data_IF_230610667664
#
_entry.id   IF_230610667664
#
_cell.length_a   1.000
_cell.length_b   1.000
_cell.length_c   1.000
_cell.angle_alpha   90.00
_cell.angle_beta   90.00
_cell.angle_gamma   90.00
#
_symmetry.space_group_name_H-M   'P 1'
#
loop_
_entity.id
_entity.type
_entity.pdbx_description
1 polymer ?
#
# COMPACT_ATOMS: atom_id res chain seq x y z
N UNK A 1 -17.11 20.28 14.32
CA UNK A 1 -15.97 19.88 13.44
C UNK A 1 -16.39 18.87 11.66
N UNK A 2 -15.48 18.93 10.73
CA UNK A 2 -15.93 18.63 9.54
C UNK A 2 -15.06 16.88 9.46
N UNK A 3 -15.62 16.51 9.24
CA UNK A 3 -15.25 14.77 8.92
C UNK A 3 -14.11 14.73 8.45
N UNK A 4 -13.21 13.99 8.40
CA UNK A 4 -11.57 14.26 7.63
C UNK A 4 -12.27 13.58 6.07
N UNK A 5 -11.05 13.48 5.10
CA UNK A 5 -11.48 13.17 3.61
C UNK A 5 -11.27 11.95 4.01
N UNK A 6 -11.54 10.74 2.68
CA UNK A 6 -11.57 9.77 2.18
C UNK A 6 -10.26 9.53 2.33
N UNK A 7 -9.61 8.56 2.41
CA UNK A 7 -8.25 8.11 2.33
C UNK A 7 -8.19 6.86 1.40
N UNK A 8 -7.37 6.53 0.94
CA UNK A 8 -7.10 5.33 -0.57
C UNK A 8 -7.48 4.46 0.08
N UNK A 9 -6.99 3.45 1.10
CA UNK A 9 -7.49 2.82 2.26
C UNK A 9 -8.95 2.28 2.06
N UNK A 10 -9.81 3.56 2.29
CA UNK A 10 -10.76 3.65 2.68
C UNK A 10 -12.26 3.51 1.23
N UNK A 11 -11.18 4.48 0.42
CA UNK A 11 -11.74 4.49 -1.21
C UNK A 11 -11.54 2.88 -1.79
N UNK A 12 -10.63 2.27 -1.55
CA UNK A 12 -10.45 1.05 -2.30
C UNK A 12 -11.54 0.10 -1.56
N UNK A 13 -11.95 0.03 -0.71
CA UNK A 13 -12.95 -0.90 0.16
C UNK A 13 -13.98 -0.65 -0.46
N UNK A 14 -14.61 0.83 -0.39
CA UNK A 14 -15.71 1.51 -1.10
C UNK A 14 -15.83 1.22 -2.47
N UNK A 15 -14.91 1.36 -3.04
CA UNK A 15 -14.96 0.90 -4.67
C UNK A 15 -15.15 -0.75 -4.94
N UNK A 16 -14.21 -1.50 -4.21
CA UNK A 16 -14.47 -3.41 -4.42
C UNK A 16 -15.76 -3.18 -4.18
N UNK A 17 -16.77 -2.57 -2.82
CA UNK A 17 -17.99 -3.08 -2.82
C UNK A 17 -18.83 -2.53 -3.85
N UNK A 18 -18.90 -1.55 -4.72
CA UNK A 18 -19.76 -1.43 -5.74
C UNK A 18 -18.94 -2.16 -7.14
N UNK A 19 -17.97 -2.69 -7.12
CA UNK A 19 -17.48 -3.73 -8.20
C UNK A 19 -18.06 -4.69 -8.11
N UNK A 20 -17.88 -5.23 -6.53
CA UNK A 20 -18.55 -6.56 -6.32
C UNK A 20 -20.44 -6.69 -6.42
N UNK A 21 -20.82 -5.53 -6.17
CA UNK A 21 -22.34 -5.19 -6.60
C UNK A 21 -22.63 -4.71 -8.45
N UNK A 22 -21.71 -4.94 -9.19
CA UNK A 22 -21.48 -5.02 -10.58
C UNK A 22 -21.64 -3.35 -10.79
N UNK A 23 -21.48 -2.40 -10.55
CA UNK A 23 -21.63 -0.85 -9.93
C UNK A 23 -22.46 -0.41 -10.16
N UNK A 24 -23.24 -0.98 -9.50
CA UNK A 24 -25.17 -0.52 -8.92
C UNK A 24 -25.34 0.29 -8.11
N UNK A 25 -25.85 1.34 -7.60
CA UNK A 25 -26.19 2.61 -6.64
C UNK A 25 -26.60 1.28 -5.26
N UNK A 26 -25.88 1.76 -4.04
CA UNK A 26 -26.20 1.23 -2.86
C UNK A 26 -27.07 1.97 -1.96
N UNK A 27 -27.87 1.61 -1.27
CA UNK A 27 -28.54 2.61 -0.25
C UNK A 27 -28.20 2.21 1.24
N UNK A 28 -28.28 3.86 1.90
CA UNK A 28 -28.42 3.19 3.57
C UNK A 28 -28.59 2.44 3.95
N UNK A 29 -29.73 1.70 3.85
CA UNK A 29 -30.42 0.66 4.49
C UNK A 29 -30.09 -0.83 4.19
N UNK A 30 -28.89 -1.21 2.63
CA UNK A 30 -28.31 -2.28 2.19
C UNK A 30 -27.49 -2.39 3.49
N UNK A 31 -27.53 -4.02 3.59
CA UNK A 31 -26.96 -4.78 4.61
C UNK A 31 -25.18 -4.98 4.08
N UNK A 32 -25.12 -4.48 3.22
CA UNK A 32 -23.29 -4.07 2.64
C UNK A 32 -22.75 -3.05 3.10
N UNK A 33 -23.79 -1.81 2.54
CA UNK A 33 -23.11 -0.49 3.32
C UNK A 33 -23.23 -0.54 4.72
N UNK A 34 -24.06 -1.36 5.64
CA UNK A 34 -23.94 -1.25 7.18
C UNK A 34 -22.76 -1.55 7.21
N UNK A 35 -22.16 -3.38 6.67
CA UNK A 35 -21.36 -3.78 6.55
C UNK A 35 -19.42 -3.36 6.70
N UNK A 36 -19.68 -2.42 5.34
CA UNK A 36 -18.54 -1.53 5.42
C UNK A 36 -18.46 -0.64 6.25
N UNK A 37 -19.33 0.13 6.44
CA UNK A 37 -19.85 1.45 7.28
C UNK A 37 -18.98 0.88 8.75
N UNK A 38 -18.93 -0.09 9.40
CA UNK A 38 -18.64 -1.17 10.52
C UNK A 38 -16.66 -1.40 10.02
N UNK A 39 -16.75 -1.78 9.38
CA UNK A 39 -15.21 -2.08 8.78
C UNK A 39 -14.47 -0.73 8.86
N UNK A 40 -14.80 -0.02 7.79
CA UNK A 40 -14.20 1.16 7.40
C UNK A 40 -14.21 2.34 8.80
N UNK A 41 -14.78 1.72 10.25
CA UNK A 41 -15.03 2.17 11.07
C UNK A 41 -14.26 1.74 11.86
N UNK A 42 -13.89 0.26 11.80
CA UNK A 42 -12.35 -0.36 12.54
C UNK A 42 -11.34 -0.42 12.24
N UNK A 43 -11.02 0.30 11.00
CA UNK A 43 -9.60 0.55 10.56
C UNK A 43 -8.62 1.46 11.88
N UNK A 44 -7.56 1.05 11.81
CA UNK A 44 -6.41 1.10 12.84
C UNK A 44 -5.46 2.43 12.36
N UNK A 45 -6.35 3.33 11.39
CA UNK A 45 -5.88 4.68 10.85
C UNK A 45 -6.65 5.90 11.20
N UNK A 46 -7.68 5.82 12.60
CA UNK A 46 -8.84 6.79 12.71
C UNK A 46 -8.17 7.04 14.28
N UNK A 47 -8.31 8.53 15.21
CA UNK A 47 -8.30 8.80 16.25
C UNK A 47 -9.49 8.72 16.85
N UNK A 48 -9.09 8.56 18.24
CA UNK A 48 -10.95 8.63 18.92
C UNK A 48 -11.30 9.73 18.78
N UNK A 49 -10.97 11.09 18.70
CA UNK A 49 -11.86 12.41 18.32
C UNK A 49 -12.41 11.89 16.63
N UNK A 50 -11.78 11.50 15.95
CA UNK A 50 -12.32 11.28 14.82
C UNK A 50 -13.63 10.34 14.40
N UNK A 51 -13.40 9.15 15.30
CA UNK A 51 -14.73 8.21 15.69
C UNK A 51 -15.78 8.60 16.71
N UNK A 52 -15.64 9.42 17.14
CA UNK A 52 -16.79 10.21 18.01
C UNK A 52 -17.75 10.97 17.25
N UNK A 53 -16.88 11.20 15.38
CA UNK A 53 -18.03 11.93 15.05
C UNK A 53 -18.97 11.50 14.25
N UNK A 54 -20.63 12.18 14.33
CA UNK A 54 -21.27 11.21 14.19
C UNK A 54 -21.63 10.70 12.21
N UNK A 55 -21.43 11.40 12.04
CA UNK A 55 -21.27 11.50 10.07
C UNK A 55 -19.88 10.80 9.72
N UNK A 56 -18.85 10.31 10.83
CA UNK A 56 -17.92 9.96 9.83
C UNK A 56 -17.80 8.16 9.55
N UNK A 57 -17.35 8.14 8.60
CA UNK A 57 -17.76 6.98 7.84
C UNK A 57 -19.11 6.00 8.15
N UNK A 58 -20.17 7.07 8.28
CA UNK A 58 -21.49 6.24 8.62
C UNK A 58 -22.23 5.45 7.83
N UNK A 59 -23.01 4.95 7.47
CA UNK A 59 -23.70 4.26 6.66
C UNK A 59 -24.46 5.38 5.59
N UNK A 60 -24.80 6.61 5.78
CA UNK A 60 -25.40 7.10 5.46
C UNK A 60 -24.29 8.14 4.46
N UNK A 61 -22.84 8.37 4.83
CA UNK A 61 -22.22 8.44 4.37
C UNK A 61 -21.16 7.33 3.30
N UNK A 62 -21.19 6.70 3.70
CA UNK A 62 -20.93 5.24 3.06
C UNK A 62 -22.06 5.61 1.45
N UNK A 63 -23.32 5.46 1.72
CA UNK A 63 -23.81 5.39 0.55
C UNK A 63 -23.86 6.24 -0.13
N UNK A 64 -23.15 7.46 -0.07
CA UNK A 64 -23.36 8.84 -1.12
C UNK A 64 -21.62 8.57 -1.66
N UNK A 65 -20.87 7.70 -0.66
CA UNK A 65 -19.44 7.89 -1.31
C UNK A 65 -19.66 6.64 -2.49
N UNK A 66 -20.55 5.41 -2.18
CA UNK A 66 -20.29 4.53 -3.40
C UNK A 66 -21.44 4.92 -4.63
N UNK A 67 -22.33 5.70 -4.28
CA UNK A 67 -23.56 6.35 -5.79
C UNK A 67 -22.04 7.50 -5.81
N UNK A 68 -21.02 7.78 -5.60
CA UNK A 68 -20.30 9.05 -6.22
C UNK A 68 -19.39 7.91 -7.14
N UNK A 69 -19.13 6.26 -6.37
CA UNK A 69 -18.75 5.60 -7.29
C UNK A 69 -19.45 5.15 -8.83
N UNK A 70 -20.40 4.36 -7.75
CA UNK A 70 -21.29 4.06 -9.55
C UNK A 70 -21.74 5.01 -10.65
N UNK A 71 -21.87 6.02 -10.41
CA UNK A 71 -22.91 7.06 -10.99
C UNK A 71 -21.62 7.69 -12.10
N UNK A 72 -20.38 7.93 -11.46
CA UNK A 72 -19.11 8.24 -12.24
C UNK A 72 -18.54 7.09 -12.89
N UNK A 73 -18.99 5.73 -12.86
CA UNK A 73 -18.43 4.72 -13.86
C UNK A 73 -19.23 5.18 -14.97
N UNK A 74 -18.44 4.59 -16.40
CA UNK A 74 -18.32 5.56 -17.51
C UNK A 74 -19.96 4.37 -18.31
N UNK A 75 -19.97 3.43 -17.94
CA UNK A 75 -21.49 2.70 -18.90
C UNK A 75 -22.53 3.38 -17.90
N UNK A 76 -22.69 4.08 -16.58
CA UNK A 76 -23.84 4.93 -16.15
C UNK A 76 -24.22 5.41 -16.89
N UNK A 77 -25.75 4.93 -17.39
CA UNK A 77 -26.54 5.68 -18.26
C UNK A 77 -27.31 7.10 -17.52
N UNK A 78 -27.03 7.83 -16.13
CA UNK A 78 -27.66 9.04 -16.02
C UNK A 78 -26.79 10.18 -15.68
N UNK A 79 -26.90 10.96 -14.84
CA UNK A 79 -25.77 12.38 -15.07
C UNK A 79 -24.94 11.94 -13.42
N UNK A 80 -23.79 11.80 -13.86
CA UNK A 80 -22.77 11.40 -12.70
C UNK A 80 -22.84 12.80 -11.50
N UNK A 81 -22.72 11.93 -10.43
CA UNK A 81 -22.41 13.18 -9.43
C UNK A 81 -21.40 13.72 -8.89
N UNK A 82 -20.97 14.81 -8.55
CA UNK A 82 -20.03 15.60 -8.22
C UNK A 82 -19.28 14.90 -7.72
N UNK A 83 -18.27 14.52 -7.53
CA UNK A 83 -17.16 13.65 -6.78
C UNK A 83 -15.57 14.66 -6.68
N UNK A 84 -15.11 14.08 -5.75
CA UNK A 84 -13.46 15.24 -5.67
C UNK A 84 -12.65 13.51 -6.90
N UNK A 85 -11.26 13.96 -7.38
CA UNK A 85 -10.52 14.35 -7.71
C UNK A 85 -9.85 12.64 -7.51
N UNK A 86 -9.79 12.61 -5.70
CA UNK A 86 -9.22 10.83 -5.60
C UNK A 86 -10.37 9.70 -5.69
N UNK A 87 -11.40 10.37 -5.53
CA UNK A 87 -12.80 8.97 -5.95
C UNK A 87 -12.62 8.81 -7.71
N UNK A 88 -11.96 10.12 -8.75
CA UNK A 88 -12.17 9.70 -9.85
C UNK A 88 -10.68 8.17 -10.06
N UNK A 89 -10.08 9.35 -9.60
CA UNK A 89 -8.59 7.99 -9.72
C UNK A 89 -9.14 7.00 -9.35
N UNK A 90 -9.81 6.02 -8.55
CA UNK A 90 -9.90 4.81 -7.81
C UNK A 90 -10.97 4.32 -8.92
N UNK A 91 -11.92 5.15 -9.38
CA UNK A 91 -12.70 4.32 -10.51
C UNK A 91 -11.99 4.32 -11.52
N UNK A 92 -11.10 5.21 -11.90
CA UNK A 92 -10.28 4.66 -13.01
C UNK A 92 -9.63 3.68 -12.70
N UNK A 93 -8.98 3.71 -11.80
CA UNK A 93 -8.13 2.32 -11.18
C UNK A 93 -8.42 0.67 -11.05
N UNK A 94 -10.20 0.52 -10.49
CA UNK A 94 -10.78 0.00 -10.82
C UNK A 94 -11.33 -0.64 -11.87
N UNK A 95 -11.52 0.51 -13.08
CA UNK A 95 -11.76 -0.32 -14.51
C UNK A 95 -10.43 -0.54 -15.17
N UNK A 96 -9.42 -0.20 -15.03
CA UNK A 96 -8.30 -0.41 -15.53
C UNK A 96 -7.47 -2.07 -14.82
N UNK A 97 -7.63 -1.94 -13.77
CA UNK A 97 -7.06 -3.15 -12.94
C UNK A 97 -7.99 -3.24 -11.77
N UNK A 98 -8.82 -4.22 -12.41
CA UNK A 98 -10.02 -4.92 -11.11
C UNK A 98 -9.21 -5.64 -10.27
N UNK A 99 -9.10 -6.84 -10.94
CA UNK A 99 -8.37 -7.63 -10.29
C UNK A 99 -6.90 -7.65 -9.29
N UNK A 100 -6.16 -6.36 -9.22
CA UNK A 100 -5.62 -5.95 -8.59
C UNK A 100 -6.12 -5.39 -7.44
N UNK A 101 -7.13 -4.38 -7.72
CA UNK A 101 -7.92 -3.29 -6.88
C UNK A 101 -8.67 -4.16 -6.23
N UNK A 102 -9.42 -5.37 -6.43
CA UNK A 102 -10.38 -6.42 -5.24
C UNK A 102 -9.41 -7.11 -4.42
N UNK A 103 -8.11 -7.37 -4.79
CA UNK A 103 -7.41 -8.48 -4.07
C UNK A 103 -6.65 -7.13 -2.99
N UNK A 104 -6.78 -5.68 -3.05
CA UNK A 104 -6.03 -4.71 -2.23
C UNK A 104 -6.85 -4.61 -1.71
N UNK A 105 -8.16 -4.56 -1.72
CA UNK A 105 -9.37 -4.41 -0.63
C UNK A 105 -9.35 -5.74 -0.21
N UNK A 106 -9.31 -7.09 -0.49
CA UNK A 106 -9.26 -7.84 0.79
C UNK A 106 -8.31 -7.72 1.15
N UNK A 107 -7.26 -7.80 0.91
CA UNK A 107 -6.08 -7.77 1.83
C UNK A 107 -5.96 -6.89 3.07
N UNK A 108 -6.52 -5.91 2.75
CA UNK A 108 -7.40 -4.98 3.86
C UNK A 108 -8.28 -5.65 4.82
N UNK A 109 -9.25 -6.37 4.50
CA UNK A 109 -10.00 -6.77 5.14
C UNK A 109 -9.69 -7.78 6.19
N UNK A 110 -8.89 -9.12 5.06
CA UNK A 110 -8.05 -9.93 5.99
C UNK A 110 -7.38 -9.50 7.33
N UNK A 111 -6.56 -8.39 6.48
CA UNK A 111 -5.59 -7.80 7.63
C UNK A 111 -6.60 -7.48 9.38
N UNK A 112 -7.26 -6.26 8.81
CA UNK A 112 -8.73 -6.09 9.92
C UNK A 112 -9.17 -7.97 10.66
N UNK A 113 -9.52 -8.55 9.91
CA UNK A 113 -10.35 -9.75 10.64
C UNK A 113 -9.35 -10.94 11.53
N UNK A 114 -7.85 -10.91 10.79
CA UNK A 114 -7.30 -11.60 11.21
C UNK A 114 -6.33 -10.40 12.93
N UNK A 115 -6.66 -9.63 12.90
CA UNK A 115 -5.98 -8.60 13.85
C UNK A 115 -4.49 -8.29 13.54
N UNK A 116 -4.17 -8.65 12.50
CA UNK A 116 -2.68 -8.23 11.93
C UNK A 116 -2.23 -6.93 11.81
N UNK A 117 -3.21 -6.07 11.61
CA UNK A 117 -3.36 -4.56 11.12
C UNK A 117 -3.10 -3.66 12.32
N UNK A 118 -3.71 -4.18 13.52
CA UNK A 118 -4.09 -3.68 14.54
C UNK A 118 -2.72 -3.68 15.55
N UNK A 119 -1.76 -4.84 14.79
CA UNK A 119 -0.57 -4.80 16.02
C UNK A 119 0.64 -4.61 14.80
N UNK A 120 0.54 -3.72 14.19
CA UNK A 120 1.50 -2.98 13.45
C UNK A 120 1.47 -1.62 13.41
N UNK A 121 2.69 -1.19 14.13
CA UNK A 121 2.93 -0.03 14.81
C UNK A 121 2.97 1.26 13.63
N UNK A 122 2.06 2.75 13.80
CA UNK A 122 2.21 3.60 13.18
C UNK A 122 3.03 4.14 12.66
N UNK A 123 3.85 4.28 11.36
CA UNK A 123 4.98 4.89 11.04
C UNK A 123 5.28 6.64 11.07
N UNK A 124 6.07 7.25 11.71
CA UNK A 124 6.02 8.69 11.32
C UNK A 124 6.13 9.23 10.82
N UNK A 125 5.84 8.80 9.11
CA UNK A 125 6.21 9.87 8.19
C UNK A 125 4.43 9.36 7.53
N UNK A 126 3.18 8.78 8.19
CA UNK A 126 1.93 8.70 8.11
C UNK A 126 1.54 9.76 8.54
N UNK A 127 2.16 11.15 8.86
CA UNK A 127 1.10 12.42 9.25
C UNK A 127 2.30 13.97 8.51
N UNK A 128 1.46 14.57 7.58
CA UNK A 128 2.12 15.81 6.71
C UNK A 128 1.09 16.70 7.94
N UNK A 129 2.01 17.55 8.56
CA UNK A 129 0.80 19.13 9.15
C UNK A 129 -0.56 19.43 8.50
N UNK A 130 -0.67 18.97 7.62
CA UNK A 130 -1.68 19.61 6.35
C UNK A 130 -2.88 18.44 6.24
N UNK A 131 -3.12 17.21 6.23
CA UNK A 131 -3.42 16.19 6.15
C UNK A 131 -3.24 15.24 5.08
N UNK A 132 -2.60 16.09 4.31
CA UNK A 132 -2.33 15.09 3.04
C UNK A 132 -1.24 14.45 2.51
N UNK A 133 -1.34 12.79 3.20
CA UNK A 133 -0.46 11.79 2.65
C UNK A 133 -0.68 11.69 1.35
N UNK A 134 0.18 12.51 0.52
CA UNK A 134 0.29 11.69 -0.57
C UNK A 134 1.17 10.44 -0.33
N UNK A 135 0.56 9.24 -0.36
CA UNK A 135 1.32 8.00 0.27
C UNK A 135 0.32 6.89 -0.40
N UNK A 136 0.54 5.86 -1.17
CA UNK A 136 -0.44 4.91 -1.93
C UNK A 136 -0.86 4.05 -0.42
N UNK A 137 -2.27 3.47 0.15
CA UNK A 137 -2.74 2.62 0.42
C UNK A 137 -1.72 2.86 2.10
N UNK A 138 -1.95 3.84 3.24
CA UNK A 138 -1.34 3.12 4.27
C UNK A 138 -1.36 1.91 5.01
N UNK A 139 -2.25 1.08 5.25
CA UNK A 139 -2.47 0.17 5.95
C UNK A 139 -1.62 -0.84 4.94
N UNK A 140 -2.09 -0.79 3.61
CA UNK A 140 -1.13 -2.01 2.93
C UNK A 140 0.62 -1.73 3.19
N UNK A 141 0.93 -0.32 2.79
CA UNK A 141 2.09 -0.12 2.97
C UNK A 141 2.57 -0.36 4.57
N UNK A 142 1.99 -0.27 5.75
CA UNK A 142 2.56 -0.61 6.79
C UNK A 142 2.38 -2.21 6.83
N UNK A 143 1.55 -2.87 5.99
CA UNK A 143 1.90 -3.97 5.82
C UNK A 143 2.80 -4.83 5.37
N UNK A 144 3.11 -4.13 4.48
CA UNK A 144 4.14 -4.76 3.28
C UNK A 144 5.59 -4.30 4.24
N UNK A 145 5.68 -3.18 4.75
CA UNK A 145 6.79 -2.72 6.00
C UNK A 145 7.29 -3.54 7.10
N UNK A 146 6.02 -4.27 7.76
CA UNK A 146 6.13 -5.18 8.71
C UNK A 146 6.55 -6.57 8.24
N UNK A 147 6.25 -7.27 7.48
CA UNK A 147 6.45 -8.44 6.37
C UNK A 147 7.87 -7.76 5.87
N UNK A 148 8.67 -6.97 5.22
CA UNK A 148 10.05 -6.36 4.58
C UNK A 148 10.90 -7.02 6.49
N UNK A 149 10.19 -6.27 7.56
CA UNK A 149 11.01 -6.63 8.90
C UNK A 149 11.17 -7.92 9.88
N UNK A 150 10.00 -8.95 8.80
CA UNK A 150 10.00 -10.42 9.40
C UNK A 150 11.61 -11.28 9.67
N UNK A 151 11.95 -10.84 10.95
CA UNK A 151 13.13 -11.33 10.95
C UNK A 151 13.44 -13.10 10.95
N UNK A 152 12.52 -13.69 10.50
CA UNK A 152 12.74 -14.98 10.37
C UNK A 152 13.19 -14.97 8.85
N UNK A 153 12.34 -14.10 7.95
CA UNK A 153 12.19 -14.31 6.43
C UNK A 153 13.95 -13.50 6.19
N UNK A 154 13.77 -12.54 6.81
CA UNK A 154 15.65 -11.75 7.08
C UNK A 154 16.20 -12.80 6.95
N UNK A 155 16.30 -13.83 8.22
CA UNK A 155 17.38 -14.51 8.48
C UNK A 155 18.15 -15.68 7.06
N UNK A 156 16.50 -16.27 6.87
CA UNK A 156 16.51 -17.45 5.62
C UNK A 156 16.61 -16.85 4.39
N UNK A 157 16.82 -15.57 4.26
CA UNK A 157 17.20 -15.38 2.76
C UNK A 157 18.58 -14.64 2.84
N UNK A 158 19.15 -14.32 4.15
CA UNK A 158 20.71 -13.79 4.05
C UNK A 158 21.13 -15.50 4.40
N UNK A 159 20.87 -16.87 4.95
CA UNK A 159 21.70 -17.93 4.82
C UNK A 159 21.32 -18.20 3.54
N UNK A 160 20.32 -18.37 2.85
CA UNK A 160 20.49 -18.40 1.23
C UNK A 160 21.84 -18.08 0.58
N UNK A 161 21.61 -16.82 0.81
CA UNK A 161 22.65 -15.96 0.04
C UNK A 161 24.06 -16.71 0.02
N UNK A 162 24.39 -16.99 1.81
CA UNK A 162 25.60 -17.20 2.48
C UNK A 162 25.64 -19.03 1.68
N UNK A 163 24.88 -19.88 1.83
CA UNK A 163 24.88 -21.01 1.13
C UNK A 163 24.84 -21.16 -0.24
N UNK A 164 24.31 -20.16 -0.99
CA UNK A 164 24.94 -19.95 -2.90
C UNK A 164 26.34 -19.69 -3.63
N UNK A 165 26.94 -19.50 -1.71
CA UNK A 165 28.40 -18.75 -1.92
C UNK A 165 28.71 -17.31 -2.70
N UNK A 166 27.59 -16.98 -2.45
CA UNK A 166 27.00 -15.53 -2.90
C UNK A 166 27.45 -14.16 -1.61
N UNK A 167 28.33 -13.26 -2.61
CA UNK A 167 28.64 -12.41 -1.45
C UNK A 167 27.39 -11.79 -0.97
N UNK A 168 27.10 -10.71 0.14
CA UNK A 168 26.54 -10.54 0.82
C UNK A 168 26.46 -8.74 0.46
N UNK A 169 26.00 -8.60 -0.75
CA UNK A 169 26.44 -7.44 -0.95
C UNK A 169 24.94 -6.90 -1.91
N UNK A 170 24.65 -5.33 -1.67
CA UNK A 170 23.38 -4.89 -2.22
C UNK A 170 23.24 -5.28 -3.71
N UNK A 171 22.34 -6.14 -4.15
CA UNK A 171 21.55 -6.55 -5.57
C UNK A 171 21.57 -5.54 -6.65
N UNK A 172 21.15 -3.95 -6.08
CA UNK A 172 21.15 -2.21 -6.66
C UNK A 172 22.47 -2.16 -7.02
N UNK A 173 23.60 -1.72 -5.59
CA UNK A 173 24.68 -1.09 -6.17
C UNK A 173 25.93 -1.78 -5.78
N UNK A 174 25.55 -3.02 -5.14
CA UNK A 174 26.98 -3.85 -5.41
C UNK A 174 27.54 -3.42 -3.78
N UNK A 175 27.21 -2.40 -3.63
CA UNK A 175 27.63 -1.75 -1.64
C UNK A 175 27.39 -3.01 -0.89
N UNK A 176 28.81 -3.59 -0.07
CA UNK A 176 29.26 -4.61 0.96
C UNK A 176 29.05 -4.24 2.30
N UNK A 177 28.56 -4.11 3.57
CA UNK A 177 29.04 -3.15 4.64
C UNK A 177 29.94 -4.34 5.19
N UNK A 178 30.31 -5.49 4.72
CA UNK A 178 31.40 -5.70 5.42
C UNK A 178 33.18 -5.54 4.86
N UNK A 179 32.44 -5.36 3.48
CA UNK A 179 33.84 -4.81 2.93
C UNK A 179 34.33 -3.30 3.25
N UNK A 180 33.05 -2.40 3.33
CA UNK A 180 33.17 -1.00 3.44
C UNK A 180 33.63 -0.98 4.73
N UNK A 181 32.96 -1.13 6.20
CA UNK A 181 32.77 -0.95 7.25
C UNK A 181 33.53 -1.73 8.47
N UNK A 182 34.27 -3.10 7.96
CA UNK A 182 35.09 -4.19 8.28
C UNK A 182 33.83 -5.53 9.37
N UNK A 183 34.11 -5.66 10.61
CA UNK A 183 33.58 -6.70 11.77
C UNK A 183 32.25 -5.73 11.74
N UNK A 184 32.03 -4.54 11.63
CA UNK A 184 31.12 -3.43 12.41
C UNK A 184 29.94 -4.23 11.26
N UNK A 185 30.28 -3.84 9.26
CA UNK A 185 29.29 -4.11 8.23
C UNK A 185 28.84 -5.58 8.11
N UNK A 186 29.54 -6.94 8.84
CA UNK A 186 29.51 -8.36 9.10
C UNK A 186 28.30 -9.18 9.15
N UNK A 187 27.33 -9.37 8.19
CA UNK A 187 26.19 -10.04 7.83
C UNK A 187 25.16 -9.16 8.19
N UNK A 188 25.44 -7.38 8.02
CA UNK A 188 24.45 -6.63 7.57
C UNK A 188 24.04 -6.33 6.30
N UNK A 189 22.93 -6.21 6.09
CA UNK A 189 22.16 -6.05 5.07
C UNK A 189 20.53 -5.72 5.49
N UNK A 190 20.12 -4.98 4.32
CA UNK A 190 18.11 -4.72 4.29
C UNK A 190 17.95 -5.92 3.46
N UNK A 191 16.96 -6.24 3.95
CA UNK A 191 16.03 -7.26 3.03
C UNK A 191 14.64 -6.86 2.67
N UNK A 192 14.29 -6.64 1.22
CA UNK A 192 13.29 -5.98 0.65
C UNK A 192 12.47 -6.84 -0.35
N UNK A 193 11.04 -6.88 -0.63
CA UNK A 193 10.45 -7.35 -1.28
C UNK A 193 10.34 -7.16 -2.33
N UNK A 194 10.59 -7.78 -3.74
CA UNK A 194 10.92 -7.07 -5.19
C UNK A 194 9.52 -6.76 -5.67
N UNK A 195 8.24 -7.02 -5.41
CA UNK A 195 7.09 -7.00 -5.57
C UNK A 195 6.27 -6.74 -4.50
N UNK A 196 5.63 -5.15 -4.16
CA UNK A 196 4.66 -5.23 -2.69
C UNK A 196 3.76 -5.97 -2.08
N UNK A 197 3.60 -6.30 -1.18
CA UNK A 197 2.72 -7.53 -0.88
C UNK A 197 1.52 -7.12 -1.37
N UNK A 198 1.22 -5.79 -1.36
CA UNK A 198 -0.24 -4.80 -2.21
C UNK A 198 -0.42 -5.53 -3.10
N UNK A 199 0.45 -5.47 -4.07
CA UNK A 199 0.02 -6.11 -5.60
C UNK A 199 0.27 -7.88 -5.24
N UNK A 200 0.91 -8.54 -4.71
CA UNK A 200 1.24 -9.95 -5.02
C UNK A 200 -0.49 -10.78 -4.47
N UNK A 201 -0.90 -9.62 -3.43
CA UNK A 201 -2.01 -10.68 -2.29
C UNK A 201 -1.43 -11.27 -1.39
N UNK A 202 -2.41 -11.93 -1.02
CA UNK A 202 -2.13 -13.30 0.61
C UNK A 202 -1.16 -14.53 -0.53
N UNK A 203 -0.12 -14.34 -0.87
CA UNK A 203 0.48 -15.51 -0.79
C UNK A 203 1.82 -15.67 0.31
N UNK A 204 1.81 -16.92 0.20
CA UNK A 204 3.20 -17.36 0.93
C UNK A 204 4.50 -16.35 0.29
N UNK A 205 5.47 -15.45 0.77
CA UNK A 205 6.56 -14.92 0.54
C UNK A 205 7.37 -16.19 0.50
N UNK A 206 8.43 -16.09 -1.12
CA UNK A 206 8.79 -17.57 -1.21
C UNK A 206 10.59 -16.66 -1.34
N UNK A 207 11.64 -16.74 -1.29
CA UNK A 207 12.78 -16.18 -0.64
C UNK A 207 13.35 -15.26 -1.92
N UNK A 208 13.10 -16.36 -3.17
CA UNK A 208 12.84 -15.02 -4.62
C UNK A 208 12.38 -13.96 -5.07
N UNK A 209 11.18 -13.80 -3.83
CA UNK A 209 10.64 -12.60 -3.90
C UNK A 209 10.87 -11.30 -2.97
N UNK A 210 12.18 -11.63 -2.59
CA UNK A 210 13.17 -10.84 -1.39
C UNK A 210 14.45 -10.57 -2.21
N UNK A 211 14.97 -9.68 -2.20
CA UNK A 211 16.17 -8.64 -2.84
C UNK A 211 17.18 -7.97 -1.12
N UNK A 212 18.62 -8.47 -1.54
CA UNK A 212 19.36 -7.75 -0.25
C UNK A 212 19.58 -6.64 -0.86
N UNK A 213 19.34 -5.28 0.01
CA UNK A 213 20.20 -3.95 -0.27
C UNK A 213 20.58 -2.96 1.02
N UNK A 214 21.68 -2.31 0.29
CA UNK A 214 21.43 -1.48 1.41
C UNK A 214 20.47 -0.19 1.66
N UNK A 215 20.77 0.59 2.96
CA UNK A 215 20.01 1.62 3.65
C UNK A 215 19.80 2.63 3.02
N UNK A 216 20.66 2.86 1.63
CA UNK A 216 20.35 4.30 1.00
C UNK A 216 19.38 3.27 -0.49
N UNK A 217 19.90 2.16 -1.02
CA UNK A 217 19.03 1.74 -1.75
C UNK A 217 17.45 1.13 -1.41
N UNK A 218 17.34 0.63 -0.41
CA UNK A 218 16.22 0.79 0.54
C UNK A 218 14.92 1.94 0.44
N UNK A 219 15.47 2.79 0.91
CA UNK A 219 15.08 4.01 0.85
C UNK A 219 14.71 4.82 -0.64
N UNK A 220 15.35 4.21 -1.43
CA UNK A 220 15.36 5.22 -2.74
C UNK A 220 13.89 4.02 -3.53
N UNK A 221 14.19 2.68 -3.08
CA UNK A 221 12.80 1.84 -3.55
C UNK A 221 11.40 2.01 -3.15
N UNK A 222 11.36 2.64 -1.77
CA UNK A 222 10.09 3.33 -1.05
C UNK A 222 9.77 4.46 -1.41
N UNK A 223 11.00 5.77 -2.27
CA UNK A 223 10.52 6.80 -2.69
C UNK A 223 10.10 7.34 -4.01
N UNK A 224 8.75 7.69 -3.77
CA UNK A 224 7.96 7.93 -4.90
C UNK A 224 7.89 9.53 -5.25
N UNK A 225 7.84 9.11 -6.50
CA UNK A 225 7.55 10.82 -7.08
C UNK A 225 6.22 10.68 -7.53
N UNK A 226 5.48 12.17 -7.44
CA UNK A 226 4.09 12.51 -8.02
C UNK A 226 3.46 11.75 -8.95
N UNK A 227 2.75 10.54 -9.03
CA UNK A 227 1.65 10.23 -10.20
C UNK A 227 2.93 8.79 -10.63
N UNK A 228 4.12 8.27 -9.90
CA UNK A 228 4.79 7.25 -9.94
C UNK A 228 4.39 6.08 -8.28
N UNK A 229 4.18 5.09 -8.55
CA UNK A 229 4.12 4.04 -7.50
C UNK A 229 5.37 3.32 -7.44
N UNK A 230 5.46 2.72 -6.55
CA UNK A 230 6.34 1.77 -5.98
C UNK A 230 7.56 1.58 -6.80
N UNK A 231 8.47 1.12 -6.63
CA UNK A 231 10.03 0.90 -7.56
C UNK A 231 10.40 -0.52 -7.30
N UNK A 232 10.48 -1.31 -8.17
CA UNK A 232 11.98 -2.88 -7.70
C UNK A 232 12.66 -2.58 -7.80
N UNK A 233 13.49 -3.05 -7.11
CA UNK A 233 15.50 -2.89 -7.21
C UNK A 233 16.01 -3.02 -8.36
N UNK A 234 14.99 -3.96 -9.35
CA UNK A 234 16.03 -4.15 -10.97
C UNK A 234 15.32 -2.55 -11.65
N UNK A 235 14.14 -2.05 -11.37
CA UNK A 235 14.09 -0.39 -11.91
C UNK A 235 14.56 0.86 -11.80
N UNK A 236 15.18 0.20 -10.12
CA UNK A 236 16.22 1.61 -9.76
C UNK A 236 17.32 1.23 -9.82
N UNK A 237 18.11 0.30 -9.83
CA UNK A 237 19.53 -0.60 -10.64
C UNK A 237 19.43 -0.11 -12.16
N UNK A 238 18.16 -0.09 -13.34
CA UNK A 238 18.84 0.69 -14.49
C UNK A 238 18.31 2.14 -14.37
N UNK A 239 17.55 3.19 -13.24
CA UNK A 239 17.87 4.29 -13.19
C UNK A 239 19.15 4.74 -12.30
N UNK A 240 19.60 4.36 -12.11
CA UNK A 240 21.22 4.26 -11.88
C UNK A 240 21.96 4.25 -13.12
N UNK A 241 22.15 3.11 -13.44
CA UNK A 241 23.14 2.99 -15.48
C UNK A 241 22.71 4.03 -15.55
N UNK A 242 21.03 4.59 -16.35
CA UNK A 242 20.88 5.57 -17.14
C UNK A 242 21.64 7.09 -16.56
N UNK A 243 21.26 6.85 -15.31
CA UNK A 243 21.64 8.63 -14.96
C UNK A 243 23.36 8.57 -14.97
N UNK A 244 23.93 7.78 -14.64
CA UNK A 244 25.56 7.80 -14.55
C UNK A 244 25.79 7.68 -15.97
N UNK A 245 24.90 7.17 -17.21
CA UNK A 245 25.59 7.54 -17.94
C UNK A 245 25.65 9.19 -19.24
N UNK A 246 24.72 9.66 -18.31
CA UNK A 246 24.04 11.07 -18.64
C UNK A 246 25.24 12.30 -17.84
N UNK A 247 25.76 11.83 -17.12
CA UNK A 247 26.78 12.34 -16.31
C UNK A 247 28.04 12.73 -16.42
N UNK A 248 27.98 12.13 -17.69
CA UNK A 248 29.73 12.06 -18.09
C UNK A 248 30.02 13.02 -19.17
N UNK A 249 29.74 14.05 -18.92
CA UNK A 249 29.79 15.20 -20.14
C UNK A 249 30.36 16.82 -19.06
#
# INVERSE_FOLDING_TARGET
MKSPAWTEDELVLAGALVVKNGWRELRTGDREVQELSELLRSLPIHSPETLALPEFRSPNSVSRKTTDFATNYGPYPGRPTRCGEPTLQMIKAFTERESEMLQAAQAIEEGIGSGELHLLPQQPDEVDDEGFTAIEGRLLVRRALARERDPKLRKQKIDQVRSDGRPLECEVCEFDFARIYGDLGEGYIEVHHVIPLHISGTRKTKLKDLACVCANCHRMCHRSRPGESWRTPDALREEIRKSGQNGAH
#
